data_IF_262167448828
#
_entry.id   IF_262167448828
#
_cell.length_a   1.000
_cell.length_b   1.000
_cell.length_c   1.000
_cell.angle_alpha   90.00
_cell.angle_beta   90.00
_cell.angle_gamma   90.00
#
_symmetry.space_group_name_H-M   'P 1'
#
loop_
_entity.id
_entity.type
_entity.pdbx_description
1 polymer ?
#
# COMPACT_ATOMS: atom_id res chain seq x y z
N UNK A 1 -45.97 -23.98 1.18
CA UNK A 1 -45.40 -22.69 0.42
C UNK A 1 -44.32 -22.31 1.42
N UNK A 2 -45.48 -21.60 2.96
CA UNK A 2 -44.68 -20.93 3.77
C UNK A 2 -43.06 -21.16 3.97
N UNK A 3 -43.11 -22.55 4.41
CA UNK A 3 -41.78 -23.08 4.69
C UNK A 3 -40.82 -23.36 3.98
N UNK A 4 -41.21 -23.31 2.76
CA UNK A 4 -39.95 -23.47 1.77
C UNK A 4 -39.32 -21.56 2.07
N UNK A 5 -40.37 -21.26 1.76
CA UNK A 5 -39.63 -19.45 1.88
C UNK A 5 -39.02 -19.24 3.17
N UNK A 6 -39.64 -20.01 4.26
CA UNK A 6 -38.84 -19.57 5.14
C UNK A 6 -37.19 -19.95 5.31
N UNK A 7 -37.12 -21.29 4.80
CA UNK A 7 -35.96 -22.06 4.76
C UNK A 7 -35.04 -21.14 4.00
N UNK A 8 -35.93 -20.76 2.43
CA UNK A 8 -34.94 -20.31 1.73
C UNK A 8 -33.95 -18.92 2.58
N UNK A 9 -35.11 -17.82 3.16
CA UNK A 9 -34.73 -16.86 3.92
C UNK A 9 -33.66 -17.15 4.86
N UNK A 10 -33.45 -17.96 5.45
CA UNK A 10 -32.97 -18.12 6.16
C UNK A 10 -31.12 -19.24 5.67
N UNK A 11 -31.50 -19.90 4.40
CA UNK A 11 -29.98 -19.89 3.83
C UNK A 11 -29.72 -18.64 3.35
N UNK A 12 -30.04 -17.93 2.73
CA UNK A 12 -29.90 -16.55 2.31
C UNK A 12 -29.14 -16.02 3.33
N UNK A 13 -29.67 -15.60 4.80
CA UNK A 13 -29.13 -14.96 5.57
C UNK A 13 -28.18 -15.60 6.13
N UNK A 14 -27.92 -17.11 6.43
CA UNK A 14 -26.83 -17.79 6.48
C UNK A 14 -25.27 -17.56 5.77
N UNK A 15 -25.70 -17.95 4.47
CA UNK A 15 -24.32 -17.30 3.14
C UNK A 15 -24.43 -15.97 3.48
N UNK A 16 -24.70 -14.77 3.73
CA UNK A 16 -24.87 -13.46 3.74
C UNK A 16 -24.12 -13.46 4.86
N UNK A 17 -24.50 -13.49 5.82
CA UNK A 17 -23.51 -13.77 7.46
C UNK A 17 -22.19 -14.37 6.84
N UNK A 18 -21.88 -15.46 6.76
CA UNK A 18 -20.56 -16.60 6.08
C UNK A 18 -19.81 -15.48 5.09
N UNK A 19 -20.15 -14.72 4.41
CA UNK A 19 -19.44 -13.59 3.47
C UNK A 19 -19.10 -12.80 4.44
N UNK A 20 -20.29 -11.87 4.78
CA UNK A 20 -19.71 -11.19 6.10
C UNK A 20 -18.60 -10.91 7.15
N UNK A 21 -18.73 -12.05 7.63
CA UNK A 21 -18.33 -12.92 8.46
C UNK A 21 -16.26 -13.00 8.25
N UNK A 22 -16.50 -13.67 6.85
CA UNK A 22 -14.97 -13.75 5.63
C UNK A 22 -14.19 -12.23 5.39
N UNK A 23 -15.19 -11.75 5.07
CA UNK A 23 -15.28 -10.55 4.73
C UNK A 23 -14.06 -9.47 5.91
N UNK A 24 -14.82 -9.57 6.76
CA UNK A 24 -14.54 -8.91 8.44
C UNK A 24 -13.17 -9.41 8.40
N UNK A 25 -12.82 -10.61 9.03
CA UNK A 25 -11.77 -11.44 9.29
C UNK A 25 -10.58 -11.15 7.86
N UNK A 26 -11.08 -11.37 6.83
CA UNK A 26 -9.70 -10.77 5.80
C UNK A 26 -9.67 -9.54 5.73
N UNK A 27 -10.25 -8.75 6.34
CA UNK A 27 -9.60 -7.30 6.37
C UNK A 27 -9.01 -6.80 7.84
N UNK A 28 -9.33 -7.44 8.87
CA UNK A 28 -8.66 -7.76 10.15
C UNK A 28 -7.58 -8.11 9.77
N UNK A 29 -7.17 -9.35 9.17
CA UNK A 29 -5.76 -9.86 8.74
C UNK A 29 -4.92 -9.09 8.24
N UNK A 30 -5.49 -8.27 7.47
CA UNK A 30 -4.64 -7.06 6.10
C UNK A 30 -4.21 -5.69 7.27
N UNK A 31 -6.02 -5.44 8.05
CA UNK A 31 -5.02 -4.52 9.28
C UNK A 31 -4.05 -4.94 9.92
N UNK A 32 -4.20 -5.93 10.82
CA UNK A 32 -3.19 -6.28 11.36
C UNK A 32 -1.60 -6.24 10.86
N UNK A 33 -1.75 -6.86 9.37
CA UNK A 33 -0.55 -7.21 8.70
C UNK A 33 0.04 -5.57 8.64
N UNK A 34 -0.65 -4.50 8.44
CA UNK A 34 -0.21 -3.00 8.08
C UNK A 34 0.29 -2.19 9.33
N UNK A 35 -0.35 -2.83 10.11
CA UNK A 35 -0.24 -2.43 11.65
C UNK A 35 1.04 -2.76 11.43
N UNK A 36 1.49 -3.91 11.87
CA UNK A 36 2.60 -4.65 12.35
C UNK A 36 3.63 -4.30 10.64
N UNK A 37 3.53 -4.09 10.16
CA UNK A 37 4.83 -3.85 9.08
C UNK A 37 4.70 -2.03 9.38
N UNK A 38 3.69 -1.62 9.33
CA UNK A 38 3.94 -0.19 9.59
C UNK A 38 4.99 0.36 10.86
N UNK A 39 4.84 -0.34 12.13
CA UNK A 39 5.83 -0.24 12.96
C UNK A 39 6.78 -0.88 13.04
N UNK A 40 7.57 -1.20 11.90
CA UNK A 40 9.18 -1.80 11.62
C UNK A 40 9.65 -0.60 10.95
N UNK A 41 11.08 -0.54 11.50
CA UNK A 41 12.07 0.24 10.46
C UNK A 41 11.60 0.02 8.92
N UNK A 42 11.56 0.93 7.81
CA UNK A 42 11.49 0.85 6.51
C UNK A 42 12.48 0.48 6.12
N UNK A 43 12.63 -0.05 4.81
CA UNK A 43 13.77 -1.09 4.05
C UNK A 43 14.09 -0.30 2.93
N UNK A 44 13.97 0.67 2.87
CA UNK A 44 14.73 2.01 1.97
C UNK A 44 15.74 2.36 2.45
N UNK A 45 16.90 2.49 1.88
CA UNK A 45 18.09 2.95 2.13
C UNK A 45 18.13 4.35 2.11
N UNK A 46 17.43 5.30 1.88
CA UNK A 46 17.41 6.46 1.66
C UNK A 46 16.65 7.33 2.86
N UNK A 47 15.61 6.18 3.59
CA UNK A 47 15.25 6.85 4.54
C UNK A 47 16.02 7.09 6.04
N UNK A 48 15.82 8.06 6.89
CA UNK A 48 16.34 8.10 8.06
C UNK A 48 16.28 6.66 9.16
N UNK A 49 17.22 6.48 9.46
CA UNK A 49 17.69 5.06 10.35
C UNK A 49 16.88 5.10 11.28
N UNK A 50 15.95 3.68 11.22
CA UNK A 50 15.10 3.46 12.20
C UNK A 50 13.79 3.82 12.25
N UNK A 51 13.55 4.99 11.33
CA UNK A 51 12.20 5.26 11.06
C UNK A 51 11.29 4.59 10.47
N UNK A 52 9.76 4.01 11.10
CA UNK A 52 9.25 3.45 11.01
C UNK A 52 7.96 3.65 9.25
N UNK A 53 7.56 3.17 8.86
CA UNK A 53 6.21 3.74 7.46
C UNK A 53 5.40 5.09 8.56
N UNK A 54 4.77 4.26 9.60
CA UNK A 54 3.92 5.08 9.93
C UNK A 54 4.23 6.93 10.85
N UNK A 55 5.54 7.08 10.86
CA UNK A 55 6.60 8.27 11.17
C UNK A 55 6.72 8.64 9.91
N UNK A 56 7.18 8.04 8.76
CA UNK A 56 7.33 8.67 7.65
C UNK A 56 5.87 8.95 6.84
N UNK A 57 4.81 8.17 7.13
CA UNK A 57 3.48 9.21 6.73
C UNK A 57 2.92 10.25 6.83
N UNK A 58 2.97 10.13 8.79
CA UNK A 58 2.60 11.78 9.21
C UNK A 58 3.66 12.60 9.40
N UNK A 59 4.73 12.32 9.09
CA UNK A 59 5.23 13.28 8.88
C UNK A 59 4.99 13.89 7.23
N UNK A 60 4.90 13.05 6.08
CA UNK A 60 3.95 13.48 4.90
C UNK A 60 3.06 13.85 5.21
N UNK A 61 1.80 13.71 6.20
CA UNK A 61 0.33 14.19 6.23
C UNK A 61 1.06 16.26 6.28
N UNK A 62 1.31 16.28 7.34
CA UNK A 62 2.65 17.79 8.12
C UNK A 62 2.82 18.29 6.96
N UNK A 63 3.84 17.60 6.28
CA UNK A 63 4.34 18.65 5.06
C UNK A 63 3.15 18.99 3.99
N UNK A 64 2.22 17.86 3.75
CA UNK A 64 1.55 18.41 2.54
C UNK A 64 0.56 19.46 3.34
N UNK A 65 0.07 19.87 4.58
CA UNK A 65 -0.56 20.92 5.04
C UNK A 65 0.63 21.76 5.30
N UNK A 66 1.43 22.16 5.19
CA UNK A 66 2.07 23.34 5.13
C UNK A 66 2.69 23.85 3.57
N UNK A 67 2.37 22.64 2.54
CA UNK A 67 2.71 23.46 0.85
C UNK A 67 1.89 24.49 0.67
N UNK A 68 2.28 25.75 0.37
CA UNK A 68 1.29 26.46 -0.71
C UNK A 68 1.53 26.16 -2.45
N UNK A 69 0.22 26.22 -2.63
CA UNK A 69 -0.79 26.12 -2.13
C UNK A 69 -1.77 24.87 -1.67
N UNK A 70 -2.57 24.90 -0.39
CA UNK A 70 -2.78 23.06 0.09
C UNK A 70 -3.13 22.51 -0.38
N UNK A 71 -3.80 22.86 -2.06
CA UNK A 71 -4.42 21.93 -2.39
C UNK A 71 -3.70 20.90 -3.17
N UNK A 72 -2.60 21.75 -3.45
CA UNK A 72 -1.23 20.64 -4.14
C UNK A 72 -0.65 19.65 -3.29
N UNK A 73 -0.25 20.17 -1.90
CA UNK A 73 -0.26 19.14 -1.02
C UNK A 73 -0.67 17.81 -0.72
N UNK A 74 -1.84 17.91 -0.04
CA UNK A 74 -3.12 17.14 -0.18
C UNK A 74 -3.90 16.53 -1.42
N UNK A 75 -3.24 17.66 -2.80
CA UNK A 75 -3.57 16.31 -3.72
C UNK A 75 -2.67 15.27 -3.71
N UNK A 76 -1.33 15.61 -3.63
CA UNK A 76 -0.41 14.62 -4.14
C UNK A 76 -0.47 13.64 -2.86
N UNK A 77 -1.26 13.97 -1.95
CA UNK A 77 -1.46 12.47 -0.77
C UNK A 77 -2.27 11.78 -1.35
N UNK A 78 -3.66 12.46 -1.45
CA UNK A 78 -4.96 12.01 -1.96
C UNK A 78 -4.44 11.04 -2.49
N UNK A 79 -3.53 11.60 -4.25
CA UNK A 79 -3.56 10.58 -5.55
C UNK A 79 -2.53 9.40 -5.12
N UNK A 80 -1.43 9.55 -3.99
CA UNK A 80 -0.50 8.63 -3.65
C UNK A 80 -1.44 7.86 -2.63
N UNK A 81 -2.48 7.91 -1.77
CA UNK A 81 -3.22 7.03 -1.50
C UNK A 81 -4.52 6.19 -1.22
N UNK A 82 -5.08 6.68 -3.21
CA UNK A 82 -5.91 5.85 -4.31
C UNK A 82 -4.49 5.06 -5.12
N UNK A 83 -3.54 5.71 -5.70
CA UNK A 83 -2.61 4.83 -6.89
C UNK A 83 -1.64 4.36 -6.00
N UNK A 84 -1.20 4.51 -4.84
CA UNK A 84 -0.08 3.69 -4.08
C UNK A 84 0.25 2.33 -3.71
N UNK A 85 -0.93 2.05 -2.84
CA UNK A 85 -1.43 0.07 -3.16
C UNK A 85 -1.56 -0.42 -4.23
N UNK A 86 -2.58 -0.13 -5.49
CA UNK A 86 -2.33 -0.39 -6.69
C UNK A 86 -0.87 -0.38 -7.64
N UNK A 87 -0.44 0.77 -7.68
CA UNK A 87 0.96 -0.04 -8.52
C UNK A 87 1.81 -0.52 -7.95
N UNK A 88 1.81 -0.70 -6.38
CA UNK A 88 2.72 -1.52 -5.46
C UNK A 88 2.13 -3.33 -5.77
N UNK A 89 1.05 -3.33 -6.16
CA UNK A 89 0.45 -4.48 -6.90
C UNK A 89 0.77 -4.80 -8.01
N UNK A 90 0.86 -4.14 -8.91
CA UNK A 90 1.20 -3.58 -10.32
C UNK A 90 2.67 -4.13 -10.51
N UNK A 91 3.50 -3.68 -9.51
CA UNK A 91 4.86 -3.72 -9.81
C UNK A 91 5.88 -4.67 -9.17
N UNK A 92 4.60 -5.62 -8.16
CA UNK A 92 5.38 -6.72 -7.58
C UNK A 92 4.53 -7.86 -8.26
N UNK A 93 3.37 -7.87 -9.27
CA UNK A 93 3.02 -9.17 -10.54
C UNK A 93 4.35 -9.02 -11.32
N UNK A 94 4.87 -7.87 -11.83
CA UNK A 94 5.58 -7.49 -13.13
C UNK A 94 6.69 -8.34 -12.59
N UNK A 95 7.29 -7.90 -11.21
CA UNK A 95 8.80 -8.49 -10.96
C UNK A 95 8.57 -9.96 -10.42
N UNK A 96 7.34 -10.72 -9.99
CA UNK A 96 7.17 -11.95 -9.86
C UNK A 96 6.97 -13.05 -11.33
N UNK A 97 6.57 -12.03 -12.23
CA UNK A 97 5.91 -12.89 -13.39
C UNK A 97 7.38 -11.88 -15.05
N UNK A 98 7.87 -11.78 -14.47
CA UNK A 98 9.03 -11.60 -16.01
C UNK A 98 8.76 -12.03 -17.53
N UNK A 99 8.71 -11.54 -18.37
CA UNK A 99 7.46 -11.57 -19.59
C UNK A 99 6.01 -11.85 -19.98
N UNK A 100 5.96 -11.57 -18.45
CA UNK A 100 4.11 -11.79 -18.41
C UNK A 100 3.43 -10.26 -19.14
N UNK A 101 2.12 -10.40 -19.46
CA UNK A 101 1.21 -9.15 -20.08
C UNK A 101 1.27 -7.84 -18.98
N UNK A 102 1.79 -7.75 -17.96
CA UNK A 102 1.74 -6.86 -16.93
C UNK A 102 3.28 -6.17 -17.20
N UNK A 103 4.19 -7.24 -17.37
CA UNK A 103 5.62 -6.73 -17.52
C UNK A 103 6.09 -6.05 -19.14
N UNK A 104 5.14 -6.84 -19.75
CA UNK A 104 5.68 -6.07 -21.07
C UNK A 104 4.57 -4.65 -21.68
N UNK A 105 3.40 -3.82 -20.85
CA UNK A 105 2.50 -2.89 -21.01
C UNK A 105 3.23 -2.04 -19.68
N UNK A 106 4.00 -2.59 -18.90
CA UNK A 106 4.58 -1.69 -18.00
C UNK A 106 6.05 -0.94 -18.56
N UNK A 107 6.30 0.18 -18.01
CA UNK A 107 7.71 1.18 -18.04
C UNK A 107 8.51 0.16 -17.15
N UNK A 108 9.94 0.25 -17.58
CA UNK A 108 10.88 0.00 -16.65
C UNK A 108 11.10 1.12 -15.51
N UNK A 109 10.86 0.69 -14.16
CA UNK A 109 10.34 1.52 -13.07
C UNK A 109 12.13 1.15 -12.04
N UNK A 110 12.29 1.43 -11.48
CA UNK A 110 13.67 1.75 -10.32
C UNK A 110 12.74 1.01 -8.94
N UNK A 111 11.47 1.06 -8.75
CA UNK A 111 10.54 0.56 -7.86
C UNK A 111 10.15 -1.08 -8.03
N UNK A 112 10.08 -1.33 -9.33
CA UNK A 112 10.20 -3.05 -10.18
C UNK A 112 11.12 -3.93 -9.00
N UNK A 113 10.66 -4.86 -8.82
CA UNK A 113 11.96 -5.71 -7.88
C UNK A 113 12.29 -6.92 -9.11
N UNK A 114 13.59 -6.74 -8.86
CA UNK A 114 14.11 -7.89 -10.00
C UNK A 114 14.58 -9.40 -9.55
N UNK A 115 14.99 -10.03 -9.85
CA UNK A 115 15.44 -11.29 -9.73
C UNK A 115 14.19 -12.25 -8.19
N UNK A 116 12.94 -11.49 -8.28
CA UNK A 116 11.92 -12.14 -7.27
C UNK A 116 10.89 -12.95 -8.21
N UNK A 117 11.42 -13.61 -8.99
CA UNK A 117 10.65 -14.55 -9.48
C UNK A 117 9.71 -16.06 -9.08
N UNK A 118 10.77 -16.20 -8.35
CA UNK A 118 10.31 -17.85 -7.76
C UNK A 118 10.27 -17.73 -6.34
N UNK A 119 9.97 -16.28 -5.77
CA UNK A 119 9.42 -16.27 -4.52
C UNK A 119 7.97 -16.85 -4.19
N UNK A 120 8.37 -17.47 -2.85
CA UNK A 120 7.52 -17.98 -2.73
C UNK A 120 5.83 -17.21 -2.07
N UNK A 121 4.64 -17.84 -2.21
CA UNK A 121 3.24 -17.05 -2.09
C UNK A 121 3.39 -16.28 -0.69
N UNK A 122 4.13 -17.22 0.11
CA UNK A 122 3.72 -16.54 1.49
C UNK A 122 5.11 -15.44 1.52
N UNK A 123 6.07 -15.26 1.15
CA UNK A 123 6.63 -14.19 0.76
C UNK A 123 6.33 -13.62 -0.07
N UNK A 124 5.11 -13.14 -0.87
CA UNK A 124 4.75 -12.04 -1.85
C UNK A 124 4.08 -10.62 -1.12
N UNK A 125 3.46 -11.06 0.41
CA UNK A 125 3.21 -9.81 1.00
C UNK A 125 4.36 -9.00 1.75
N UNK A 126 5.77 -9.26 1.88
CA UNK A 126 6.03 -8.91 2.54
C UNK A 126 7.32 -8.47 1.54
N UNK A 127 7.40 -8.80 -0.23
CA UNK A 127 7.85 -8.53 -1.14
C UNK A 127 6.83 -7.19 -2.05
N UNK A 128 5.20 -7.21 -1.41
CA UNK A 128 4.90 -6.17 -2.18
C UNK A 128 4.27 -4.61 -0.58
N UNK A 129 5.15 -5.50 0.11
CA UNK A 129 5.07 -4.07 1.04
C UNK A 129 6.49 -3.40 1.07
N UNK A 130 7.77 -4.30 0.92
CA UNK A 130 8.81 -3.57 0.11
C UNK A 130 8.96 -2.14 -1.09
N UNK A 131 7.98 -3.22 -1.81
CA UNK A 131 7.39 -1.90 -2.92
C UNK A 131 6.54 -0.93 -2.92
N UNK A 132 5.85 -1.26 -1.87
CA UNK A 132 5.02 -0.07 -1.62
C UNK A 132 5.95 1.09 -0.82
N UNK A 133 6.47 0.85 0.65
CA UNK A 133 7.63 1.78 0.85
C UNK A 133 8.70 1.87 -0.06
N UNK A 134 9.11 2.32 -1.70
CA UNK A 134 9.61 2.57 -2.09
C UNK A 134 9.12 3.49 -3.22
N UNK A 135 7.77 3.04 -3.36
CA UNK A 135 7.10 3.64 -4.30
C UNK A 135 6.65 5.09 -3.55
N UNK A 136 6.05 4.50 -1.85
CA UNK A 136 5.99 5.81 -0.79
C UNK A 136 6.71 7.11 -0.98
N UNK A 137 8.47 6.10 -0.75
CA UNK A 137 9.52 7.30 -0.76
C UNK A 137 9.47 8.00 -2.33
N UNK A 138 9.68 6.85 -3.03
CA UNK A 138 9.68 7.69 -4.33
C UNK A 138 8.41 9.03 -4.74
N UNK A 139 7.50 8.63 -4.05
CA UNK A 139 6.62 9.99 -4.48
C UNK A 139 5.72 10.92 -3.49
N UNK A 140 6.22 10.94 -2.43
CA UNK A 140 5.96 11.57 -1.22
C UNK A 140 7.30 12.35 -0.83
N UNK A 141 8.56 11.32 -0.75
CA UNK A 141 9.93 11.97 -0.23
C UNK A 141 10.83 13.25 -1.38
N UNK A 142 10.56 12.24 -2.55
CA UNK A 142 11.32 13.15 -3.80
C UNK A 142 10.32 14.44 -4.22
N UNK A 143 11.14 15.59 -4.87
CA UNK A 143 11.17 17.06 -4.89
C UNK A 143 10.76 16.59 -5.96
N UNK A 144 9.21 17.28 -6.59
CA UNK A 144 8.43 17.33 -7.88
C UNK A 144 8.30 18.40 -8.39
N UNK A 145 8.36 18.94 -9.27
CA UNK A 145 8.38 20.63 -10.16
C UNK A 145 7.06 20.71 -9.44
N UNK A 146 7.00 21.86 -9.04
CA UNK A 146 6.07 22.62 -8.08
C UNK A 146 4.75 22.14 -7.16
N UNK A 147 5.55 21.32 -6.34
CA UNK A 147 4.68 21.37 -5.66
C UNK A 147 5.79 20.19 -4.46
N UNK A 148 6.62 20.66 -3.84
CA UNK A 148 7.65 20.14 -2.91
C UNK A 148 7.29 20.20 -1.70
N UNK A 149 7.51 18.77 -0.58
CA UNK A 149 7.03 18.90 0.52
C UNK A 149 8.33 18.67 0.95
N UNK A 150 8.11 19.20 2.44
CA UNK A 150 9.39 19.59 3.26
C UNK A 150 10.65 18.30 2.94
N UNK A 151 11.83 18.21 3.62
CA UNK A 151 12.41 17.50 3.61
C UNK A 151 12.01 16.43 4.45
N UNK A 152 12.45 14.89 4.86
CA UNK A 152 12.03 14.68 5.72
C UNK A 152 12.64 15.01 7.04
N UNK A 153 11.32 15.08 8.53
CA UNK A 153 12.50 15.36 9.28
C UNK A 153 12.65 13.97 9.93
N UNK A 154 14.00 13.89 10.46
CA UNK A 154 14.06 12.80 11.00
C UNK A 154 13.38 12.75 12.44
N UNK A 155 13.30 11.33 13.03
CA UNK A 155 12.51 11.87 14.26
C UNK A 155 12.83 11.37 15.15
N UNK A 156 13.40 12.52 15.92
CA UNK A 156 14.54 13.56 16.83
C UNK A 156 15.20 14.58 16.26
N UNK A 157 14.16 15.77 16.84
CA UNK A 157 14.77 16.91 17.31
C UNK A 157 12.87 17.52 17.64
#
# INVERSE_FOLDING_TARGET
MKFIFVLLADVVRFVFHVIFVATALALLVVAGFLYFKGNQPMQVSQVPAGMTYWQFAADRLDAAQEVEPKRCGVGRLVTFGVLGPVYSAVYTDVGLHPGGFLDRVSQDDPNIPTGVKDTPWYNVPDLWWNVFEKISWSMLARNAPACNFRPVETAGR
#
